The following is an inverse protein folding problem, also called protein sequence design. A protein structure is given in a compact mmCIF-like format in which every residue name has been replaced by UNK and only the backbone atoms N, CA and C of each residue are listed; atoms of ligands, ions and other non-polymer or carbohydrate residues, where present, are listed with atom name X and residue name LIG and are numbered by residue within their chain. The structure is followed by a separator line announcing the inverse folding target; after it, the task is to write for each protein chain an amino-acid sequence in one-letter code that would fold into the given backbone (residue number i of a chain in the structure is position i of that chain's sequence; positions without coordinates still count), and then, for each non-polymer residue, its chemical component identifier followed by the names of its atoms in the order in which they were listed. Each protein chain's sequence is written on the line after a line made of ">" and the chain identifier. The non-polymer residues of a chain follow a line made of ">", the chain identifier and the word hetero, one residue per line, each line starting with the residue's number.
data_IF_907159483044
#
_entry.id   IF_907159483044
#
_cell.length_a   1.000
_cell.length_b   1.000
_cell.length_c   1.000
_cell.angle_alpha   90.00
_cell.angle_beta   90.00
_cell.angle_gamma   90.00
#
_symmetry.space_group_name_H-M   'P 1'
#
loop_
_entity.id
_entity.type
_entity.pdbx_description
1 polymer ?
#
# COMPACT_ATOMS: atom_id res chain seq x y z
N UNK A 1 54.37 -35.84 12.00
CA UNK A 1 54.83 -36.34 10.96
C UNK A 1 54.11 -37.22 9.66
N UNK A 2 54.25 -36.35 8.44
CA UNK A 2 53.98 -36.88 6.79
C UNK A 2 53.90 -35.95 6.14
N UNK A 3 54.73 -35.11 4.93
CA UNK A 3 55.15 -34.72 4.27
C UNK A 3 54.49 -35.79 3.08
N UNK A 4 53.94 -35.50 2.21
CA UNK A 4 54.11 -35.89 0.86
C UNK A 4 53.35 -35.13 -0.19
N UNK A 5 54.75 -33.95 -0.85
CA UNK A 5 55.10 -33.59 -1.53
C UNK A 5 54.61 -34.33 -3.53
N UNK A 6 54.31 -33.50 -4.34
CA UNK A 6 54.82 -32.94 -5.92
C UNK A 6 53.87 -33.68 -6.81
N UNK A 7 54.36 -32.97 -7.80
CA UNK A 7 53.89 -32.66 -9.21
C UNK A 7 52.92 -32.78 -9.54
N UNK A 8 52.20 -31.44 -10.77
CA UNK A 8 53.21 -30.66 -12.01
C UNK A 8 53.00 -31.16 -12.90
N UNK A 9 52.56 -30.99 -13.71
CA UNK A 9 52.80 -30.91 -15.42
C UNK A 9 51.84 -29.69 -15.99
N UNK A 10 52.58 -28.72 -16.68
CA UNK A 10 52.26 -27.36 -17.54
C UNK A 10 51.54 -29.00 -18.85
N UNK A 11 51.16 -28.18 -19.77
CA UNK A 11 50.77 -28.44 -21.28
C UNK A 11 50.25 -26.89 -22.00
N UNK A 12 51.35 -26.17 -22.66
CA UNK A 12 51.14 -24.98 -23.69
C UNK A 12 50.39 -25.84 -24.90
N UNK A 13 49.59 -24.90 -25.26
CA UNK A 13 48.82 -25.34 -26.73
C UNK A 13 48.36 -23.96 -27.64
N UNK A 14 49.32 -23.28 -28.04
CA UNK A 14 48.27 -22.31 -28.70
C UNK A 14 47.70 -23.11 -30.19
N UNK A 15 46.76 -22.50 -30.47
CA UNK A 15 46.23 -22.49 -32.02
C UNK A 15 45.39 -21.67 -32.87
N UNK A 16 46.22 -20.37 -33.01
CA UNK A 16 44.64 -19.94 -34.18
C UNK A 16 44.62 -20.35 -35.41
N UNK A 17 43.27 -20.42 -36.17
CA UNK A 17 42.75 -20.13 -37.45
C UNK A 17 41.54 -19.84 -37.63
N UNK A 18 41.78 -18.59 -38.61
CA UNK A 18 40.95 -17.97 -39.37
C UNK A 18 39.94 -18.92 -40.15
N UNK A 19 38.57 -18.40 -40.11
CA UNK A 19 37.75 -18.97 -41.63
C UNK A 19 36.32 -18.22 -41.48
N UNK A 20 36.11 -17.59 -42.65
CA UNK A 20 35.31 -17.27 -42.71
C UNK A 20 33.70 -17.53 -43.89
N UNK A 21 33.05 -16.04 -43.63
CA UNK A 21 32.09 -16.52 -44.70
C UNK A 21 31.02 -17.94 -44.83
N UNK A 22 29.67 -17.30 -44.78
CA UNK A 22 28.35 -17.97 -45.78
C UNK A 22 27.61 -18.35 -44.75
N UNK A 23 26.08 -17.33 -45.11
CA UNK A 23 24.75 -17.79 -45.41
C UNK A 23 23.72 -17.92 -44.74
N UNK A 24 22.81 -17.12 -45.26
CA UNK A 24 21.75 -16.88 -44.59
C UNK A 24 20.41 -17.89 -44.37
N UNK A 25 19.97 -17.65 -43.24
CA UNK A 25 19.06 -18.46 -42.37
C UNK A 25 17.79 -18.30 -41.44
N UNK A 26 17.24 -17.24 -41.90
CA UNK A 26 16.17 -16.36 -40.86
C UNK A 26 15.42 -17.77 -40.23
N UNK A 27 15.42 -17.39 -38.81
CA UNK A 27 13.85 -17.36 -38.03
C UNK A 27 14.08 -16.96 -36.39
N UNK A 28 13.37 -16.01 -36.28
CA UNK A 28 13.33 -15.41 -35.19
C UNK A 28 13.14 -16.43 -33.82
N UNK A 29 13.72 -16.23 -33.21
CA UNK A 29 13.18 -15.88 -31.44
C UNK A 29 13.42 -14.81 -31.47
N UNK A 30 12.70 -13.60 -30.88
CA UNK A 30 12.40 -12.72 -29.70
C UNK A 30 13.08 -12.96 -28.44
N UNK A 31 14.04 -13.30 -27.94
CA UNK A 31 14.34 -13.10 -26.48
C UNK A 31 14.88 -12.27 -26.23
N UNK A 32 13.66 -11.07 -25.69
CA UNK A 32 13.92 -9.76 -25.17
C UNK A 32 14.99 -9.56 -24.02
N UNK A 33 16.10 -9.76 -24.35
CA UNK A 33 17.18 -9.07 -23.91
C UNK A 33 16.31 -7.60 -22.87
N UNK A 34 15.67 -7.73 -21.50
CA UNK A 34 16.10 -6.76 -20.83
C UNK A 34 17.04 -6.25 -20.13
N UNK A 35 17.74 -5.48 -21.18
CA UNK A 35 18.88 -5.28 -20.66
C UNK A 35 18.67 -4.34 -19.82
N UNK A 36 19.86 -4.75 -18.30
CA UNK A 36 19.81 -4.21 -17.05
C UNK A 36 19.66 -2.54 -17.27
N UNK A 37 19.08 -1.61 -16.85
CA UNK A 37 19.28 0.00 -17.20
C UNK A 37 20.26 0.14 -16.04
N UNK A 38 21.54 -0.12 -16.07
CA UNK A 38 22.45 -0.19 -14.94
C UNK A 38 22.87 1.72 -15.01
N UNK A 39 22.12 2.18 -15.83
CA UNK A 39 22.43 3.71 -15.49
C UNK A 39 21.63 4.79 -14.40
N UNK A 40 20.97 4.28 -13.82
CA UNK A 40 20.23 4.73 -12.59
C UNK A 40 20.47 4.43 -11.24
N UNK A 41 21.59 5.66 -10.73
CA UNK A 41 21.71 5.54 -9.67
C UNK A 41 21.89 6.60 -8.85
N UNK A 42 21.80 6.76 -7.59
CA UNK A 42 21.56 7.60 -6.63
C UNK A 42 20.32 6.88 -5.29
N UNK A 43 20.40 7.61 -3.79
CA UNK A 43 19.48 7.55 -3.41
C UNK A 43 18.12 7.89 -3.10
N UNK A 44 16.83 7.68 -2.87
CA UNK A 44 15.23 8.03 -2.65
C UNK A 44 15.19 8.56 -1.96
N UNK A 45 14.61 9.45 -1.06
CA UNK A 45 14.51 9.59 0.14
C UNK A 45 12.70 10.12 0.49
N UNK A 46 12.42 8.94 1.17
CA UNK A 46 10.91 8.95 1.86
C UNK A 46 10.54 9.34 3.39
N UNK A 47 9.29 9.45 3.65
CA UNK A 47 8.79 9.62 4.85
C UNK A 47 7.59 9.80 4.78
N UNK A 48 6.63 9.45 6.02
CA UNK A 48 5.53 9.11 6.16
C UNK A 48 5.04 8.04 6.39
N UNK A 49 3.22 7.66 6.09
CA UNK A 49 2.41 7.10 6.66
C UNK A 49 2.86 5.31 6.52
N UNK A 50 2.76 5.20 7.94
CA UNK A 50 2.64 3.54 8.17
C UNK A 50 1.67 2.75 7.32
N UNK A 51 0.70 3.08 7.53
CA UNK A 51 -0.66 2.20 6.04
C UNK A 51 0.17 2.39 4.73
N UNK A 52 0.88 3.23 3.71
CA UNK A 52 1.57 3.00 2.61
C UNK A 52 3.08 2.30 2.52
N UNK A 53 3.61 2.53 3.79
CA UNK A 53 5.21 1.89 3.78
C UNK A 53 5.36 0.37 3.56
N UNK A 54 4.18 -0.19 3.31
CA UNK A 54 4.23 -1.74 2.87
C UNK A 54 4.37 -1.90 1.38
N UNK A 55 3.78 -0.58 0.76
CA UNK A 55 3.57 -0.49 -0.50
C UNK A 55 5.01 -0.47 -0.86
N UNK A 56 5.86 0.76 -0.65
CA UNK A 56 6.88 1.12 -1.02
C UNK A 56 7.77 0.50 0.03
N UNK A 57 7.75 -0.45 0.55
CA UNK A 57 9.06 -1.80 0.72
C UNK A 57 8.62 -2.59 -0.46
N UNK A 58 7.49 -2.84 -1.14
CA UNK A 58 7.20 -4.24 -1.90
C UNK A 58 7.68 -3.38 -3.32
N UNK A 59 7.55 -2.23 -3.50
CA UNK A 59 8.52 -1.79 -4.91
C UNK A 59 9.59 -1.43 -4.50
N UNK A 60 10.31 -1.27 -3.46
CA UNK A 60 11.56 -0.48 -3.66
C UNK A 60 11.93 -2.70 -3.45
N UNK A 61 12.07 -3.48 -2.90
CA UNK A 61 12.28 -4.94 -3.37
C UNK A 61 12.22 -5.02 -4.57
N UNK A 62 11.36 -4.71 -5.68
CA UNK A 62 11.11 -5.11 -6.82
C UNK A 62 12.14 -4.12 -7.71
N UNK A 63 12.17 -2.88 -7.35
CA UNK A 63 13.04 -1.73 -8.17
C UNK A 63 14.48 -2.25 -8.08
N UNK A 64 14.89 -2.46 -6.64
CA UNK A 64 16.73 -2.70 -6.81
C UNK A 64 16.87 -3.56 -7.49
N UNK A 65 15.88 -4.61 -7.46
CA UNK A 65 16.53 -5.91 -8.42
C UNK A 65 16.36 -5.22 -9.49
N UNK A 66 16.36 -4.49 -10.37
CA UNK A 66 16.67 -3.71 -11.81
C UNK A 66 17.07 -2.44 -11.91
N UNK A 67 17.41 -2.07 -10.57
CA UNK A 67 18.25 -1.11 -10.13
C UNK A 67 19.42 -1.22 -9.52
N UNK A 68 19.88 -1.93 -9.41
CA UNK A 68 21.14 -1.92 -8.46
C UNK A 68 21.98 -1.19 -7.64
N UNK A 69 22.07 -0.02 -8.61
CA UNK A 69 22.63 1.13 -8.30
C UNK A 69 21.56 2.35 -7.04
N UNK A 70 20.91 2.17 -7.52
CA UNK A 70 19.39 2.97 -6.66
C UNK A 70 19.31 2.37 -5.24
N UNK A 71 19.36 3.45 -4.60
CA UNK A 71 18.52 2.81 -2.76
C UNK A 71 17.18 3.65 -2.66
N UNK A 72 16.25 3.27 -2.43
CA UNK A 72 14.95 3.86 -1.71
C UNK A 72 15.54 3.43 -0.22
N UNK A 73 15.18 5.20 0.80
CA UNK A 73 14.92 5.10 1.68
C UNK A 73 13.47 5.36 2.37
N UNK A 74 12.93 5.16 3.12
CA UNK A 74 11.40 5.74 3.26
C UNK A 74 11.26 5.27 4.99
N UNK A 75 11.13 6.06 5.59
CA UNK A 75 11.14 6.31 6.87
C UNK A 75 9.93 6.17 7.62
N UNK A 76 9.28 5.35 8.24
CA UNK A 76 8.00 5.62 8.75
C UNK A 76 7.62 6.47 10.23
N UNK A 77 7.01 7.07 10.04
CA UNK A 77 7.01 8.33 11.32
C UNK A 77 5.20 8.27 11.32
N UNK A 78 4.46 8.38 10.26
CA UNK A 78 3.36 8.56 9.94
C UNK A 78 2.96 9.68 8.83
N UNK A 79 1.66 10.21 8.37
CA UNK A 79 1.15 10.99 7.42
C UNK A 79 1.51 12.10 8.02
N UNK A 80 1.41 12.80 9.11
CA UNK A 80 1.84 14.10 9.57
C UNK A 80 3.33 14.37 9.43
N UNK A 81 4.14 13.87 10.04
CA UNK A 81 5.55 13.66 10.24
C UNK A 81 6.26 13.31 8.94
N UNK A 82 5.83 12.48 8.03
CA UNK A 82 6.05 12.74 6.97
C UNK A 82 6.00 14.00 5.99
N UNK A 83 4.41 14.53 6.44
CA UNK A 83 4.78 16.66 5.60
C UNK A 83 6.00 17.22 6.01
N UNK A 84 5.67 16.96 7.70
CA UNK A 84 6.85 18.13 8.25
C UNK A 84 8.11 18.15 7.77
N UNK A 85 9.02 16.64 7.37
CA UNK A 85 10.26 16.20 6.62
C UNK A 85 10.14 16.62 5.36
N UNK A 86 9.00 16.84 4.54
CA UNK A 86 8.63 17.20 3.01
C UNK A 86 8.72 18.71 2.91
N UNK A 87 8.11 19.52 3.81
CA UNK A 87 8.28 20.42 3.88
C UNK A 87 9.25 21.38 4.10
N UNK A 88 10.61 20.61 4.96
CA UNK A 88 11.28 21.08 5.39
C UNK A 88 12.86 21.02 4.44
N UNK A 89 12.24 19.82 3.02
CA UNK A 89 12.83 19.92 1.57
C UNK A 89 14.23 18.87 2.35
N UNK A 90 13.51 18.00 3.56
CA UNK A 90 14.91 16.96 3.74
C UNK A 90 14.70 15.55 3.04
N UNK A 91 13.05 15.67 2.30
CA UNK A 91 12.92 14.53 1.69
C UNK A 91 12.62 14.67 0.03
N UNK A 92 12.87 13.41 -0.29
CA UNK A 92 12.36 13.64 -1.44
C UNK A 92 10.46 13.37 -2.15
N UNK A 93 9.96 12.72 -1.20
CA UNK A 93 8.64 12.46 -1.06
C UNK A 93 8.10 12.46 0.06
N UNK A 94 6.98 12.34 0.11
CA UNK A 94 6.02 12.31 1.06
C UNK A 94 5.39 11.19 0.72
N UNK A 95 5.14 10.08 1.53
CA UNK A 95 3.84 8.97 1.06
C UNK A 95 2.68 9.22 2.08
N UNK A 96 1.43 9.27 2.12
CA UNK A 96 0.34 9.67 2.61
C UNK A 96 -1.16 9.04 2.68
N UNK A 97 -1.69 8.63 3.64
CA UNK A 97 -2.84 7.97 3.63
C UNK A 97 -4.04 9.04 4.36
N UNK A 98 -3.92 9.99 3.59
CA UNK A 98 -5.21 11.21 4.00
C UNK A 98 -4.46 12.32 2.29
N UNK A 99 -5.65 12.81 2.07
CA UNK A 99 -4.82 14.07 1.57
C UNK A 99 -4.40 15.16 2.13
N UNK A 100 -3.34 15.79 1.59
CA UNK A 100 -2.52 17.08 2.05
C UNK A 100 -3.90 18.09 2.54
N UNK A 101 -3.49 18.89 3.88
CA UNK A 101 -4.40 19.62 4.13
C UNK A 101 -4.14 20.99 4.02
N UNK A 102 -4.68 21.93 3.98
CA UNK A 102 -4.80 23.22 3.43
C UNK A 102 -3.56 24.11 4.14
N UNK A 103 -3.10 24.18 5.37
CA UNK A 103 -1.73 24.08 6.10
C UNK A 103 -0.47 23.84 5.31
N UNK A 104 -0.51 22.46 5.14
CA UNK A 104 0.44 21.98 4.69
C UNK A 104 0.52 22.76 3.23
N UNK A 105 -0.23 22.47 2.44
CA UNK A 105 -0.46 23.53 1.42
C UNK A 105 0.50 25.20 1.38
N UNK A 106 -0.32 25.77 2.05
CA UNK A 106 0.18 26.65 2.30
C UNK A 106 2.03 27.29 2.66
N UNK A 107 2.08 26.05 3.73
CA UNK A 107 3.71 26.09 4.36
C UNK A 107 4.34 25.47 3.07
N UNK A 108 4.05 24.81 1.99
CA UNK A 108 4.77 24.75 0.76
C UNK A 108 5.16 25.50 -0.16
N UNK A 109 4.14 26.18 -0.60
CA UNK A 109 4.27 27.32 -1.19
C UNK A 109 4.76 28.36 -0.29
N UNK A 110 5.06 28.76 1.09
CA UNK A 110 5.60 29.68 1.84
C UNK A 110 7.06 29.41 1.49
N UNK A 111 7.42 28.09 1.32
CA UNK A 111 8.86 27.55 1.02
C UNK A 111 9.35 27.16 -0.16
N UNK A 112 8.37 27.89 -1.02
CA UNK A 112 8.66 27.54 -2.50
C UNK A 112 8.91 26.29 -2.88
N UNK A 113 7.82 25.26 -2.73
CA UNK A 113 8.36 23.70 -2.87
C UNK A 113 7.05 23.17 -3.63
N UNK A 114 7.34 23.32 -5.00
CA UNK A 114 6.45 22.65 -5.91
C UNK A 114 6.65 21.20 -5.37
N UNK A 115 5.14 20.74 -5.90
CA UNK A 115 4.76 19.37 -5.60
C UNK A 115 3.73 18.58 -6.04
N UNK A 116 3.81 17.30 -6.61
CA UNK A 116 3.02 16.57 -7.32
C UNK A 116 1.74 15.19 -6.85
N UNK A 117 1.38 15.05 -6.62
CA UNK A 117 0.02 14.19 -5.81
C UNK A 117 -0.19 12.96 -6.84
N UNK A 118 0.29 12.12 -6.42
CA UNK A 118 0.02 10.70 -7.17
C UNK A 118 -0.33 9.54 -6.20
N UNK A 119 -1.96 9.45 -6.19
CA UNK A 119 -2.86 8.24 -5.54
C UNK A 119 -2.19 7.11 -6.54
N UNK A 120 -1.55 5.97 -5.12
CA UNK A 120 -0.78 5.20 -5.56
C UNK A 120 -1.73 3.51 -5.73
N UNK A 121 -2.91 3.80 -4.63
CA UNK A 121 -3.90 2.44 -4.19
C UNK A 121 -5.11 3.24 -3.34
N UNK A 122 -6.32 2.47 -3.26
CA UNK A 122 -7.23 2.74 -1.86
C UNK A 122 -6.89 1.24 -1.06
N UNK A 123 -7.23 2.28 0.17
CA UNK A 123 -7.67 1.24 1.92
C UNK A 123 -8.57 1.34 1.88
N UNK A 124 -9.54 -0.23 2.17
CA UNK A 124 -10.47 -0.61 1.86
C UNK A 124 -10.88 -1.36 3.67
N UNK A 125 -11.32 -0.70 4.79
CA UNK A 125 -11.25 -0.98 5.80
C UNK A 125 -12.72 -2.01 6.14
N UNK A 126 -12.92 -3.27 6.23
CA UNK A 126 -13.56 -4.23 6.42
C UNK A 126 -14.12 -4.47 7.95
N UNK A 127 -15.82 -4.13 7.96
CA UNK A 127 -16.46 -4.79 9.26
C UNK A 127 -16.94 -5.57 9.23
N UNK A 128 -16.56 -6.99 9.45
CA UNK A 128 -17.26 -8.14 9.30
C UNK A 128 -17.87 -8.58 10.69
N UNK A 129 -18.63 -9.23 10.80
CA UNK A 129 -18.88 -10.26 11.56
C UNK A 129 -18.86 -11.98 11.50
N UNK A 130 -19.45 -12.75 12.03
CA UNK A 130 -19.99 -14.08 12.08
C UNK A 130 -20.72 -14.49 10.63
N UNK A 131 -20.84 -15.52 10.00
CA UNK A 131 -21.37 -15.65 9.09
C UNK A 131 -22.78 -16.14 9.66
N UNK A 132 -22.72 -17.05 11.16
CA UNK A 132 -24.30 -17.43 11.46
C UNK A 132 -24.82 -16.12 12.08
N UNK A 133 -24.27 -14.57 12.22
CA UNK A 133 -24.98 -13.83 12.83
C UNK A 133 -25.75 -13.10 11.55
N UNK A 134 -27.10 -13.41 11.98
CA UNK A 134 -28.42 -13.10 11.14
C UNK A 134 -29.16 -11.36 11.17
N UNK A 135 -28.51 -11.39 12.23
CA UNK A 135 -29.32 -10.33 12.68
C UNK A 135 -28.59 -8.79 12.57
N UNK A 136 -27.05 -8.72 12.28
CA UNK A 136 -26.14 -7.55 11.77
C UNK A 136 -26.19 -7.20 10.12
N UNK A 137 -27.02 -6.46 10.01
CA UNK A 137 -26.65 -6.04 8.10
C UNK A 137 -26.16 -4.89 7.51
N UNK A 138 -26.50 -3.74 8.68
CA UNK A 138 -26.18 -2.50 8.44
C UNK A 138 -25.42 -1.72 9.88
N UNK A 139 -24.62 -1.13 9.67
CA UNK A 139 -24.61 -0.10 11.03
C UNK A 139 -23.50 1.40 10.46
N UNK A 140 -23.63 2.40 11.24
CA UNK A 140 -23.24 3.56 11.14
C UNK A 140 -21.85 3.92 11.47
N UNK A 141 -21.24 4.34 11.38
CA UNK A 141 -19.99 5.23 11.72
C UNK A 141 -20.39 5.35 13.59
N UNK A 142 -21.40 5.82 13.57
CA UNK A 142 -21.88 6.75 15.55
C UNK A 142 -22.01 4.97 16.28
N UNK A 143 -22.66 4.05 15.37
CA UNK A 143 -23.28 2.58 15.82
C UNK A 143 -21.86 1.71 16.07
N UNK A 144 -20.47 1.63 15.58
CA UNK A 144 -19.13 1.20 15.16
C UNK A 144 -18.46 2.65 16.47
N UNK A 145 -18.67 3.61 16.58
CA UNK A 145 -18.05 4.18 17.81
C UNK A 145 -18.56 3.40 19.01
N UNK A 146 -20.07 3.71 19.06
CA UNK A 146 -20.47 3.10 20.44
C UNK A 146 -20.04 1.80 20.80
N UNK A 147 -19.99 0.59 19.68
CA UNK A 147 -19.20 -0.56 20.18
C UNK A 147 -17.70 -0.61 20.50
N UNK A 148 -16.98 0.36 19.80
CA UNK A 148 -15.19 0.17 19.78
C UNK A 148 -15.16 1.00 21.26
N UNK A 149 -16.00 1.77 21.32
CA UNK A 149 -15.99 2.88 22.87
C UNK A 149 -15.95 1.96 23.84
N UNK A 150 -16.92 1.13 23.53
CA UNK A 150 -17.41 0.14 25.07
C UNK A 150 -18.45 0.95 25.46
N UNK A 151 -19.22 1.83 24.93
CA UNK A 151 -20.70 2.35 25.62
C UNK A 151 -21.53 1.48 25.00
N UNK A 152 -21.93 0.37 23.92
CA UNK A 152 -22.81 -0.21 23.72
C UNK A 152 -22.12 -1.45 23.96
N UNK A 153 -22.39 -2.44 25.05
CA UNK A 153 -22.46 -3.49 25.63
C UNK A 153 -23.03 -4.93 25.08
N UNK A 154 -24.16 -5.09 24.62
CA UNK A 154 -24.96 -5.75 24.22
C UNK A 154 -25.52 -5.28 22.46
N UNK A 155 -25.66 -6.06 21.80
CA UNK A 155 -26.12 -5.45 20.37
C UNK A 155 -27.05 -4.74 20.50
N UNK A 156 -28.59 -5.16 21.54
CA UNK A 156 -29.73 -4.11 21.80
C UNK A 156 -29.03 -3.37 22.33
N UNK A 157 -28.21 -2.63 22.46
CA UNK A 157 -27.20 -1.19 23.04
C UNK A 157 -27.37 -0.44 21.79
N UNK A 158 -27.04 -1.22 20.58
CA UNK A 158 -26.81 -0.56 19.20
C UNK A 158 -27.42 -0.66 18.89
N UNK A 159 -29.02 -1.45 18.44
CA UNK A 159 -30.47 -0.85 17.92
C UNK A 159 -31.06 -2.05 18.83
N UNK A 160 -32.53 -1.90 18.85
CA UNK A 160 -33.57 -2.53 20.16
C UNK A 160 -33.73 -3.45 19.47
N UNK A 161 -33.70 -3.67 17.96
CA UNK A 161 -34.39 -4.83 17.32
C UNK A 161 -33.93 -6.29 17.40
N UNK A 162 -32.53 -5.71 17.70
CA UNK A 162 -31.30 -6.71 17.84
C UNK A 162 -31.13 -7.73 19.18
N UNK A 163 -30.65 -8.83 19.40
CA UNK A 163 -30.90 -9.48 20.69
C UNK A 163 -29.93 -9.14 21.62
N UNK A 164 -30.48 -9.07 22.87
CA UNK A 164 -30.01 -8.57 24.45
C UNK A 164 -28.36 -9.70 24.66
N UNK A 165 -27.50 -9.75 23.80
CA UNK A 165 -26.36 -10.72 23.19
C UNK A 165 -25.29 -9.59 23.84
N UNK A 166 -24.41 -10.15 24.43
CA UNK A 166 -22.93 -9.30 24.74
C UNK A 166 -22.02 -8.73 22.91
N UNK A 167 -21.52 -7.85 22.74
CA UNK A 167 -20.84 -7.55 21.66
C UNK A 167 -19.53 -7.79 22.15
N UNK A 168 -18.83 -8.75 21.25
CA UNK A 168 -16.83 -9.32 21.54
C UNK A 168 -16.60 -8.50 19.99
N UNK A 169 -15.67 -7.42 20.36
CA UNK A 169 -15.43 -6.36 19.53
C UNK A 169 -13.70 -7.27 19.42
N UNK A 170 -13.26 -7.19 18.33
CA UNK A 170 -11.93 -7.33 18.03
C UNK A 170 -11.16 -5.84 17.27
N UNK A 171 -9.80 -6.52 16.90
CA UNK A 171 -9.27 -5.19 16.63
C UNK A 171 -7.89 -5.43 15.84
N UNK A 172 -7.50 -5.05 15.01
CA UNK A 172 -5.91 -4.84 15.09
C UNK A 172 -4.95 -3.94 15.98
N UNK A 173 -4.03 -4.38 16.71
CA UNK A 173 -2.66 -3.57 17.60
C UNK A 173 -2.68 -1.86 16.44
N UNK A 174 -1.96 -1.29 17.84
CA UNK A 174 -1.68 -0.04 17.45
C UNK A 174 -0.79 0.03 16.27
N UNK A 175 0.60 -1.05 15.60
CA UNK A 175 1.05 -1.47 15.05
C UNK A 175 0.80 -1.51 13.59
N UNK A 176 -0.60 -1.32 13.46
CA UNK A 176 -1.56 -1.83 11.70
C UNK A 176 -1.93 -0.35 11.71
N UNK A 177 -1.30 0.21 10.38
CA UNK A 177 -2.23 1.28 9.89
C UNK A 177 -3.61 1.23 9.89
N UNK A 178 -4.27 0.06 9.79
CA UNK A 178 -5.83 -0.10 9.75
C UNK A 178 -6.43 0.17 11.28
N UNK A 179 -6.01 0.09 12.51
CA UNK A 179 -6.09 0.40 13.49
C UNK A 179 -5.77 2.10 13.31
N UNK A 180 -4.91 2.27 13.09
CA UNK A 180 -4.72 4.52 12.80
C UNK A 180 -6.19 4.60 12.34
N UNK A 181 -6.27 4.14 10.92
CA UNK A 181 -6.92 4.05 10.00
C UNK A 181 -9.03 4.42 10.73
N UNK A 182 -8.83 3.16 11.38
CA UNK A 182 -10.51 3.08 11.75
C UNK A 182 -10.28 4.19 13.09
N UNK A 183 -9.13 4.61 13.52
CA UNK A 183 -8.87 5.27 14.74
C UNK A 183 -9.53 6.78 14.60
N UNK A 184 -8.82 6.83 13.18
CA UNK A 184 -9.15 8.66 12.82
C UNK A 184 -10.46 8.50 12.22
N UNK A 185 -11.17 7.83 11.46
CA UNK A 185 -12.52 7.81 10.79
C UNK A 185 -13.30 7.50 11.94
N UNK A 186 -13.86 6.80 12.76
CA UNK A 186 -14.59 5.70 13.74
C UNK A 186 -14.47 6.74 14.65
N UNK A 187 -13.06 6.49 15.73
CA UNK A 187 -13.31 7.09 16.95
C UNK A 187 -13.23 8.32 17.16
N UNK A 188 -12.63 9.09 16.18
CA UNK A 188 -11.98 10.66 16.47
C UNK A 188 -11.02 10.34 17.54
N UNK A 189 -10.03 9.56 17.05
CA UNK A 189 -8.97 9.09 18.13
C UNK A 189 -8.96 8.87 19.52
N UNK A 190 -10.22 8.63 19.88
CA UNK A 190 -10.82 7.87 21.19
C UNK A 190 -10.04 6.42 21.36
N UNK A 191 -9.94 6.16 22.56
CA UNK A 191 -9.17 4.46 22.74
C UNK A 191 -10.19 3.40 22.46
N UNK A 192 -9.62 2.35 21.58
CA UNK A 192 -10.37 1.19 21.13
C UNK A 192 -10.83 0.19 21.85
N UNK A 193 -11.64 -0.27 22.39
CA UNK A 193 -12.14 -1.12 23.29
C UNK A 193 -12.45 -2.50 22.85
N UNK A 194 -11.24 -3.14 22.35
CA UNK A 194 -11.72 -4.81 21.86
C UNK A 194 -10.60 -5.55 22.07
N UNK A 195 -10.85 -6.29 22.02
CA UNK A 195 -9.48 -7.42 22.06
C UNK A 195 -8.74 -7.18 20.94
N UNK A 196 -7.81 -6.94 21.04
CA UNK A 196 -6.63 -6.65 20.05
C UNK A 196 -5.55 -7.52 19.91
N UNK A 197 -4.91 -7.93 18.62
CA UNK A 197 -3.87 -8.14 17.92
C UNK A 197 -2.71 -8.02 17.00
N UNK A 198 -1.88 -8.24 17.07
CA UNK A 198 -1.04 -7.86 15.87
C UNK A 198 -0.97 -9.19 14.69
N UNK A 199 -2.07 -9.91 15.16
CA UNK A 199 -1.70 -10.73 13.42
C UNK A 199 -3.19 -11.30 13.03
N UNK A 200 -3.30 -10.21 11.96
CA UNK A 200 -5.13 -10.11 11.47
C UNK A 200 -5.71 -11.59 11.20
N UNK A 201 -4.66 -12.78 11.18
CA UNK A 201 -5.30 -14.01 10.49
C UNK A 201 -6.03 -14.39 12.18
N UNK A 202 -5.45 -14.17 13.07
CA UNK A 202 -5.94 -14.21 14.85
C UNK A 202 -7.09 -13.57 14.57
N UNK A 203 -7.53 -12.27 14.54
CA UNK A 203 -8.79 -11.33 13.99
C UNK A 203 -9.54 -11.93 13.59
N UNK A 204 -9.32 -12.20 12.62
CA UNK A 204 -10.11 -12.96 11.28
C UNK A 204 -10.53 -14.46 12.49
N UNK A 205 -10.03 -15.18 12.87
CA UNK A 205 -10.38 -16.20 13.97
C UNK A 205 -11.17 -15.76 14.63
N UNK A 206 -10.77 -15.24 15.41
CA UNK A 206 -11.88 -14.34 16.52
C UNK A 206 -13.33 -14.51 16.00
N UNK A 207 -13.14 -13.69 14.78
CA UNK A 207 -14.68 -13.09 14.50
C UNK A 207 -15.09 -14.67 14.08
N UNK A 208 -14.46 -15.25 12.96
CA UNK A 208 -15.27 -16.82 12.71
C UNK A 208 -15.53 -17.54 14.25
N UNK A 209 -15.16 -17.69 15.04
CA UNK A 209 -15.10 -18.75 16.27
C UNK A 209 -16.51 -18.06 16.58
N UNK A 210 -16.66 -16.25 16.96
CA UNK A 210 -17.48 -15.99 17.63
C UNK A 210 -18.71 -15.68 16.66
N UNK A 211 -20.35 -16.10 17.51
CA UNK A 211 -21.42 -15.74 16.62
C UNK A 211 -21.99 -14.28 16.85
N UNK A 212 -21.59 -13.64 18.15
CA UNK A 212 -21.88 -11.95 18.49
C UNK A 212 -20.15 -11.19 18.04
N UNK A 213 -19.48 -11.96 17.62
CA UNK A 213 -18.09 -10.77 16.84
C UNK A 213 -17.97 -10.36 16.74
N UNK A 214 -17.81 -9.13 16.53
CA UNK A 214 -17.47 -8.12 15.35
C UNK A 214 -15.68 -7.69 15.34
N UNK A 215 -15.18 -7.56 14.09
CA UNK A 215 -13.80 -7.29 13.78
C UNK A 215 -13.83 -6.31 12.22
N UNK A 216 -13.00 -5.49 12.46
CA UNK A 216 -12.55 -4.47 11.42
C UNK A 216 -10.85 -5.30 10.81
N UNK A 217 -11.08 -5.22 9.48
CA UNK A 217 -9.72 -5.19 9.06
C UNK A 217 -9.20 -5.18 7.27
N UNK A 218 -8.18 -5.42 6.55
CA UNK A 218 -8.31 -4.90 5.43
C UNK A 218 -9.31 -5.50 4.63
N UNK A 219 -9.50 -4.96 3.52
CA UNK A 219 -10.53 -5.43 2.94
C UNK A 219 -9.85 -7.45 1.88
N UNK A 220 -8.51 -7.35 1.76
CA UNK A 220 -8.50 -8.38 0.82
C UNK A 220 -8.25 -9.75 2.54
N UNK A 221 -8.19 -9.43 3.33
CA UNK A 221 -8.76 -10.32 4.49
C UNK A 221 -10.51 -11.01 4.35
N UNK A 222 -11.24 -10.04 3.91
CA UNK A 222 -12.14 -10.45 4.16
C UNK A 222 -12.62 -11.39 3.11
N UNK A 223 -12.26 -10.43 1.99
CA UNK A 223 -12.49 -11.15 0.40
C UNK A 223 -11.46 -13.05 0.35
N UNK A 224 -10.33 -12.94 1.34
CA UNK A 224 -10.11 -14.75 1.33
C UNK A 224 -10.70 -15.42 2.12
N UNK A 225 -11.90 -14.48 3.10
CA UNK A 225 -12.39 -15.58 4.00
C UNK A 225 -13.93 -15.13 4.17
N UNK A 226 -14.36 -15.11 2.65
CA UNK A 226 -15.68 -14.63 2.74
C UNK A 226 -16.75 -15.46 3.07
N UNK A 227 -16.48 -17.07 3.16
CA UNK A 227 -17.09 -18.55 3.06
C UNK A 227 -17.74 -18.13 4.42
N UNK A 228 -16.89 -18.14 5.67
CA UNK A 228 -16.86 -17.97 6.75
C UNK A 228 -17.03 -16.87 7.71
N UNK A 229 -17.21 -15.54 7.18
CA UNK A 229 -17.36 -13.82 7.69
C UNK A 229 -18.58 -13.39 6.38
N UNK A 230 -18.90 -12.79 7.30
CA UNK A 230 -20.33 -11.67 6.79
C UNK A 230 -19.71 -10.38 6.67
N UNK A 231 -19.32 -9.37 5.60
CA UNK A 231 -19.50 -8.17 5.74
C UNK A 231 -20.68 -7.43 6.51
N UNK A 232 -20.43 -6.41 6.87
CA UNK A 232 -21.39 -5.16 7.10
C UNK A 232 -21.38 -4.11 6.62
N UNK A 233 -22.56 -3.79 6.04
CA UNK A 233 -22.75 -2.46 5.31
C UNK A 233 -22.54 -1.51 6.10
N UNK A 234 -21.42 -0.70 5.47
CA UNK A 234 -21.31 0.85 6.31
C UNK A 234 -22.34 2.13 5.74
N UNK A 235 -22.99 2.65 6.40
CA UNK A 235 -24.15 4.01 6.15
C UNK A 235 -22.61 5.25 6.48
N UNK A 236 -22.98 4.97 4.88
CA UNK A 236 -22.05 6.69 4.47
C UNK A 236 -22.67 7.82 5.53
N UNK A 237 -22.37 9.32 5.35
CA UNK A 237 -22.27 10.60 5.84
C UNK A 237 -23.97 10.77 5.02
N UNK A 238 -24.24 10.10 3.86
CA UNK A 238 -25.26 10.43 2.97
C UNK A 238 -26.55 9.53 3.49
N UNK A 239 -26.24 8.86 4.49
CA UNK A 239 -26.98 7.69 5.11
C UNK A 239 -27.29 6.33 4.23
N UNK A 240 -26.64 6.36 2.67
CA UNK A 240 -26.48 5.07 1.94
C UNK A 240 -25.72 3.93 2.50
N UNK A 241 -26.27 2.82 3.02
CA UNK A 241 -25.34 1.89 3.72
C UNK A 241 -24.48 0.74 2.50
N UNK A 242 -23.38 0.76 1.89
CA UNK A 242 -22.80 0.06 1.22
C UNK A 242 -21.85 -0.88 1.26
N UNK A 243 -21.97 -1.99 0.75
CA UNK A 243 -20.98 -3.20 1.07
C UNK A 243 -19.47 -2.62 0.84
N UNK A 244 -18.69 -2.80 1.39
CA UNK A 244 -17.28 -3.71 0.89
C UNK A 244 -17.11 -4.49 -0.16
N UNK A 245 -16.52 -3.94 -1.50
CA UNK A 245 -16.04 -4.33 -2.20
C UNK A 245 -15.39 -3.81 -3.24
N UNK A 246 -14.35 -3.86 -4.08
CA UNK A 246 -13.50 -4.01 -4.54
C UNK A 246 -13.75 -2.68 -5.40
N UNK A 247 -14.51 -2.45 -6.26
CA UNK A 247 -15.50 -1.39 -7.07
C UNK A 247 -15.73 -0.57 -6.07
N UNK A 248 -16.78 -0.61 -4.80
CA UNK A 248 -17.13 0.70 -3.80
C UNK A 248 -15.60 1.20 -2.94
N UNK A 249 -14.92 0.04 -3.13
CA UNK A 249 -13.35 0.54 -2.53
C UNK A 249 -12.88 2.16 -3.85
N UNK A 250 -12.76 1.06 -4.83
CA UNK A 250 -12.07 1.92 -5.53
C UNK A 250 -12.44 3.57 -6.58
N UNK A 251 -13.95 3.27 -6.07
CA UNK A 251 -14.44 4.54 -6.77
C UNK A 251 -14.97 5.50 -5.27
N UNK A 252 -14.43 4.85 -4.39
CA UNK A 252 -14.79 5.69 -2.73
C UNK A 252 -16.35 5.43 -2.66
N UNK A 253 -17.09 5.57 -2.62
CA UNK A 253 -18.80 5.03 -2.31
C UNK A 253 -18.90 4.72 -1.22
N UNK A 254 -17.82 3.73 -0.67
CA UNK A 254 -18.09 2.73 0.40
C UNK A 254 -17.27 3.62 1.74
N UNK A 255 -18.05 4.19 2.46
CA UNK A 255 -17.06 5.13 3.61
C UNK A 255 -16.13 4.87 4.16
N UNK A 256 -16.32 3.64 4.44
CA UNK A 256 -14.08 3.12 4.84
C UNK A 256 -13.54 2.82 4.11
N UNK A 257 -13.54 3.57 2.62
CA UNK A 257 -12.37 3.93 1.79
C UNK A 257 -11.03 4.90 1.65
N UNK A 258 -10.43 4.84 1.87
CA UNK A 258 -8.86 6.06 1.57
C UNK A 258 -8.19 5.80 0.57
N UNK A 259 -7.94 7.06 0.34
CA UNK A 259 -7.08 7.18 -1.01
C UNK A 259 -5.48 7.18 -0.60
N UNK A 260 -4.51 6.14 -0.95
CA UNK A 260 -3.64 6.40 -0.51
C UNK A 260 -2.03 7.22 -1.72
N UNK A 261 -1.28 7.63 -1.42
CA UNK A 261 -0.56 8.93 -1.95
C UNK A 261 0.52 9.02 -1.83
N UNK A 262 1.75 9.38 -3.09
CA UNK A 262 2.71 9.63 -2.63
C UNK A 262 3.33 11.18 -3.39
N UNK A 263 3.27 12.30 -2.49
CA UNK A 263 3.79 13.61 -2.58
C UNK A 263 4.92 13.87 -3.01
N UNK A 264 4.96 13.71 -4.66
CA UNK A 264 6.88 14.12 -5.01
C UNK A 264 7.14 15.52 -5.03
N UNK A 265 7.89 15.99 -4.69
CA UNK A 265 8.76 17.55 -4.80
C UNK A 265 9.06 17.24 -6.40
N UNK A 266 8.74 18.38 -7.09
CA UNK A 266 8.98 18.33 -8.59
C UNK A 266 10.57 18.69 -9.19
N UNK A 267 10.89 19.31 -8.29
CA UNK A 267 12.39 19.94 -8.32
C UNK A 267 13.12 18.71 -7.88
N UNK A 268 12.66 17.99 -7.39
CA UNK A 268 13.70 16.36 -6.63
C UNK A 268 13.09 15.43 -7.76
N UNK A 269 11.78 15.63 -8.57
CA UNK A 269 11.83 14.50 -9.82
C UNK A 269 12.75 15.13 -10.99
N UNK A 270 13.39 16.36 -11.50
CA UNK A 270 14.07 16.68 -12.45
C UNK A 270 15.76 16.62 -11.88
N UNK A 271 15.38 17.03 -10.34
CA UNK A 271 17.33 16.90 -10.22
C UNK A 271 17.75 15.18 -10.27
N UNK A 272 16.91 14.45 -9.63
CA UNK A 272 17.37 13.06 -9.07
C UNK A 272 16.78 11.96 -9.84
N UNK A 273 17.87 11.48 -10.83
CA UNK A 273 17.21 10.82 -11.75
C UNK A 273 16.89 9.08 -11.81
N UNK A 274 17.32 8.55 -10.30
CA UNK A 274 17.02 7.50 -9.35
C UNK A 274 15.50 7.76 -8.81
N UNK A 275 14.69 8.94 -8.40
CA UNK A 275 13.45 9.41 -7.62
C UNK A 275 12.67 9.48 -9.36
N UNK A 276 13.14 10.08 -10.21
CA UNK A 276 11.97 10.36 -11.27
C UNK A 276 11.62 8.57 -11.72
N UNK A 277 12.60 8.05 -11.68
CA UNK A 277 12.83 6.45 -12.22
C UNK A 277 11.51 5.21 -11.08
N UNK A 278 12.28 5.58 -10.17
CA UNK A 278 11.41 4.86 -9.10
C UNK A 278 9.94 5.36 -9.06
N UNK A 279 9.27 6.68 -9.32
CA UNK A 279 8.43 7.13 -9.61
C UNK A 279 7.64 6.42 -10.57
N UNK A 280 8.14 6.42 -11.84
CA UNK A 280 7.95 5.68 -12.78
C UNK A 280 7.76 4.27 -12.78
N UNK A 281 8.20 3.59 -12.44
CA UNK A 281 7.99 2.30 -12.18
C UNK A 281 7.52 2.13 -10.90
N UNK A 282 7.03 2.99 -9.75
CA UNK A 282 5.53 2.57 -8.71
C UNK A 282 4.28 2.63 -10.01
N UNK A 283 3.97 3.51 -10.78
CA UNK A 283 3.32 3.77 -11.38
C UNK A 283 3.03 2.70 -12.64
N UNK A 284 3.84 2.28 -13.32
CA UNK A 284 4.28 1.59 -14.25
C UNK A 284 3.87 -0.24 -13.54
N UNK A 285 3.65 -0.22 -12.34
CA UNK A 285 3.25 -1.58 -11.88
C UNK A 285 1.94 -1.41 -11.89
N UNK A 286 1.28 -0.47 -11.76
CA UNK A 286 -0.17 -0.58 -11.72
C UNK A 286 -0.92 -1.07 -10.62
N UNK A 287 -0.29 -0.65 -9.46
CA UNK A 287 -1.12 -1.65 -8.39
C UNK A 287 -0.75 -2.58 -7.74
N UNK A 288 -0.19 -3.37 -8.42
CA UNK A 288 0.28 -5.19 -8.04
C UNK A 288 1.48 -5.06 -6.96
N UNK A 289 1.34 -4.17 -6.06
CA UNK A 289 2.36 -3.94 -5.25
C UNK A 289 1.52 -3.71 -4.10
N UNK A 290 0.37 -3.05 -4.43
CA UNK A 290 -0.49 -2.28 -3.44
C UNK A 290 -1.10 -3.64 -3.50
N UNK A 291 -1.41 -4.48 -4.53
CA UNK A 291 -2.47 -5.67 -4.22
C UNK A 291 -1.40 -7.01 -3.89
N UNK A 292 -0.32 -6.74 -3.46
CA UNK A 292 0.77 -8.18 -3.06
C UNK A 292 0.30 -8.52 -1.74
N UNK A 293 0.20 -9.74 -1.80
CA UNK A 293 -0.14 -10.58 -0.70
C UNK A 293 1.09 -10.13 0.99
N UNK A 294 -0.22 -9.67 1.57
CA UNK A 294 0.81 -9.36 3.12
C UNK A 294 0.43 -7.40 2.88
N UNK A 295 0.22 -6.95 2.14
CA UNK A 295 -0.03 -5.19 1.51
C UNK A 295 -1.69 -5.36 1.71
N UNK A 296 -2.35 -5.58 0.98
CA UNK A 296 -3.60 -6.11 0.51
C UNK A 296 -4.41 -4.89 0.66
N UNK A 297 -4.02 -4.10 -0.22
CA UNK A 297 -4.89 -2.82 -0.72
C UNK A 297 -5.45 -3.00 -1.77
N UNK A 298 -6.62 -1.92 -2.50
CA UNK A 298 -7.26 -2.04 -3.82
C UNK A 298 -6.13 -1.18 -4.71
N UNK A 299 -5.73 -1.25 -6.07
CA UNK A 299 -5.53 -0.91 -7.00
C UNK A 299 -6.31 -0.15 -7.54
N UNK A 300 -6.06 0.93 -8.23
CA UNK A 300 -6.69 1.94 -8.92
C UNK A 300 -7.38 1.63 -10.37
N UNK A 301 -7.94 2.27 -10.83
CA UNK A 301 -8.59 1.82 -12.59
C UNK A 301 -6.87 1.76 -13.14
N UNK A 302 -6.66 1.22 -14.57
CA UNK A 302 -5.60 0.94 -14.85
C UNK A 302 -5.32 2.50 -15.60
N UNK A 303 -6.65 2.99 -16.37
CA UNK A 303 -6.30 4.49 -16.74
C UNK A 303 -6.10 5.20 -15.54
N UNK A 304 -5.89 5.56 -14.37
CA UNK A 304 -5.59 6.34 -13.69
C UNK A 304 -3.90 6.16 -13.67
N UNK A 305 -3.23 5.25 -13.51
CA UNK A 305 -1.90 4.90 -13.24
C UNK A 305 -1.50 5.53 -14.84
N UNK A 306 -2.05 5.33 -15.69
CA UNK A 306 -1.67 6.23 -17.27
C UNK A 306 -1.57 7.62 -17.33
N UNK A 307 -2.94 8.31 -16.81
CA UNK A 307 -2.95 9.69 -16.49
C UNK A 307 -2.07 10.37 -15.93
N UNK A 308 -1.68 9.85 -14.66
CA UNK A 308 -0.53 9.59 -13.73
C UNK A 308 0.90 9.73 -14.02
N UNK A 309 1.04 8.62 -14.75
CA UNK A 309 2.35 8.22 -15.34
C UNK A 309 2.34 10.01 -16.55
N UNK A 310 1.62 10.15 -17.20
CA UNK A 310 1.47 11.23 -18.42
C UNK A 310 1.86 12.69 -17.38
N UNK A 311 0.80 12.56 -16.30
CA UNK A 311 1.55 13.81 -15.49
C UNK A 311 3.12 13.85 -15.15
N UNK A 312 3.53 12.60 -14.83
CA UNK A 312 5.12 12.73 -14.62
C UNK A 312 5.62 13.09 -15.50
N UNK A 313 5.48 12.51 -16.69
CA UNK A 313 6.43 12.53 -17.79
C UNK A 313 6.58 14.21 -18.23
N UNK A 314 5.40 14.88 -17.97
CA UNK A 314 5.58 16.20 -18.31
C UNK A 314 6.66 16.91 -17.82
N UNK A 315 6.43 16.37 -16.24
CA UNK A 315 7.25 17.44 -15.13
C UNK A 315 8.85 17.41 -14.95
N UNK A 316 9.16 15.78 -15.88
CA UNK A 316 10.88 15.06 -16.20
C UNK A 316 10.93 15.32 -17.25
N UNK A 317 10.13 16.09 -18.00
CA UNK A 317 10.31 16.42 -19.41
C UNK A 317 10.79 15.13 -20.45
N UNK A 318 10.20 14.09 -20.27
CA UNK A 318 10.15 12.80 -20.83
C UNK A 318 8.92 12.43 -21.95
N UNK A 319 8.22 13.54 -22.18
CA UNK A 319 7.20 13.05 -23.27
C UNK A 319 7.50 12.41 -24.41
N UNK A 320 7.44 11.05 -24.81
CA UNK A 320 7.20 10.37 -25.58
C UNK A 320 7.38 11.37 -26.98
N UNK A 321 8.04 11.16 -27.73
CA UNK A 321 8.16 11.50 -29.52
C UNK A 321 7.50 10.83 -30.01
#
# INVERSE_FOLDING_TARGET
>A
MKKWQVLGTTVVGASLLLGACGGAGQQGGDSGNKGENTNVEGTVKGNGSSTVAPIIEKLNEEFSKQYNKATVENVTSGTGDGFKQFITGKTDFSNASRPIKDEEKQQLKDKKIDYTEFEIAKDGLTIAVNKDNDFVKELSLDDLKKIYSGQAKNWSDVNPKYPKKPIKAFSPDQSHGTYDFFSEEVMNKQDIKAEKNQNTDVIVKSVQDNKEGIGFFAYNFYKENQDNLKAVKIKGKDGKAIEPDAKTIQDGSYALSRPLFIYANNKKLKDNKAFAEFMKFTLDNKGKAAEAKGVDYVALPEKDYKDQLSKLEKITGKSEK
#
